data_IF_466301616024
#
_entry.id   IF_466301616024
#
_cell.length_a   1.000
_cell.length_b   1.000
_cell.length_c   1.000
_cell.angle_alpha   90.00
_cell.angle_beta   90.00
_cell.angle_gamma   90.00
#
_symmetry.space_group_name_H-M   'P 1'
#
loop_
_entity.id
_entity.type
_entity.pdbx_description
1 polymer ?
#
# COMPACT_ATOMS: atom_id res chain seq x y z
N UNK A 1 -35.64 0.79 14.64
CA UNK A 1 -36.74 1.14 13.50
C UNK A 1 -35.60 0.97 12.31
N UNK A 2 -35.92 0.20 11.35
CA UNK A 2 -35.16 0.05 10.13
C UNK A 2 -36.15 0.63 9.00
N UNK A 3 -35.22 2.21 9.06
CA UNK A 3 -35.14 2.81 7.69
C UNK A 3 -35.45 2.06 6.27
N UNK A 4 -36.28 2.67 5.66
CA UNK A 4 -37.13 2.29 4.42
C UNK A 4 -35.57 1.79 3.39
N UNK A 5 -35.63 0.91 2.70
CA UNK A 5 -34.98 0.73 1.28
C UNK A 5 -35.02 1.44 0.37
N UNK A 6 -34.74 2.45 0.04
CA UNK A 6 -34.39 3.36 -0.73
C UNK A 6 -34.10 2.78 -2.01
N UNK A 7 -35.09 2.75 -3.18
CA UNK A 7 -34.66 1.98 -4.38
C UNK A 7 -34.39 3.44 -5.24
N UNK A 8 -33.11 2.82 -6.10
CA UNK A 8 -32.65 2.92 -6.92
C UNK A 8 -33.02 4.46 -7.65
N UNK A 9 -32.50 5.13 -8.43
CA UNK A 9 -33.15 6.18 -9.55
C UNK A 9 -32.78 5.67 -10.26
N UNK A 10 -34.08 5.36 -11.53
CA UNK A 10 -33.37 5.06 -12.91
C UNK A 10 -32.42 5.91 -13.88
N UNK A 11 -31.75 6.61 -13.11
CA UNK A 11 -30.57 7.55 -14.01
C UNK A 11 -29.60 7.58 -12.69
N UNK A 12 -28.87 6.81 -12.16
CA UNK A 12 -28.05 6.40 -11.56
C UNK A 12 -27.48 4.96 -11.76
N UNK A 13 -26.21 4.94 -11.43
CA UNK A 13 -25.48 3.50 -11.47
C UNK A 13 -26.05 2.51 -10.15
N UNK A 14 -26.44 1.19 -10.56
CA UNK A 14 -26.95 0.69 -9.77
C UNK A 14 -25.79 -0.04 -8.63
N UNK A 15 -25.71 0.49 -7.36
CA UNK A 15 -24.49 -0.07 -6.64
C UNK A 15 -24.75 -1.23 -5.51
N UNK A 16 -24.01 -2.14 -5.22
CA UNK A 16 -24.15 -2.86 -4.26
C UNK A 16 -23.18 -3.02 -3.27
N UNK A 17 -22.64 -4.02 -2.04
CA UNK A 17 -22.02 -3.65 -1.57
C UNK A 17 -21.87 -5.03 -0.65
N UNK A 18 -20.81 -5.57 -0.28
CA UNK A 18 -20.49 -6.92 -0.08
C UNK A 18 -18.73 -6.50 1.09
N UNK A 19 -19.33 -7.28 2.18
CA UNK A 19 -18.05 -6.97 3.12
C UNK A 19 -17.51 -8.33 3.93
N UNK A 20 -16.56 -8.63 3.92
CA UNK A 20 -15.77 -10.26 4.40
C UNK A 20 -14.62 -9.36 5.57
N UNK A 21 -14.01 -10.33 6.55
CA UNK A 21 -12.67 -10.03 7.01
C UNK A 21 -11.93 -10.82 6.88
N UNK A 22 -10.42 -10.25 6.95
CA UNK A 22 -9.51 -10.68 6.15
C UNK A 22 -8.92 -11.69 6.64
N UNK A 23 -9.35 -11.87 8.07
CA UNK A 23 -9.23 -13.00 9.50
C UNK A 23 -10.29 -13.57 10.10
N UNK A 24 -10.86 -14.54 10.52
CA UNK A 24 -12.00 -14.69 10.93
C UNK A 24 -11.98 -14.46 12.43
N UNK A 25 -10.78 -14.05 13.08
CA UNK A 25 -9.86 -13.12 14.07
C UNK A 25 -9.72 -11.36 13.89
N UNK A 26 -9.49 -10.27 14.76
CA UNK A 26 -9.28 -8.89 15.11
C UNK A 26 -8.46 -8.98 16.08
N UNK A 27 -7.39 -8.33 15.98
CA UNK A 27 -6.66 -8.11 17.19
C UNK A 27 -6.58 -6.78 17.93
N UNK A 28 -6.64 -6.55 19.07
CA UNK A 28 -6.71 -4.85 19.32
C UNK A 28 -5.72 -4.34 19.61
N UNK A 29 -4.40 -5.30 19.92
CA UNK A 29 -2.75 -4.96 19.85
C UNK A 29 -2.34 -4.96 18.54
N UNK A 30 -2.40 -4.98 17.40
CA UNK A 30 -2.19 -5.25 15.98
C UNK A 30 -3.06 -4.50 14.61
N UNK A 31 -2.45 -3.79 14.01
CA UNK A 31 -3.04 -3.85 12.88
C UNK A 31 -3.00 -4.92 11.64
N UNK A 32 -2.89 -6.11 12.52
CA UNK A 32 -3.03 -7.07 11.59
C UNK A 32 -4.29 -7.42 11.50
N UNK A 33 -4.48 -7.62 9.99
CA UNK A 33 -6.19 -7.88 9.48
C UNK A 33 -6.88 -6.86 9.18
N UNK A 34 -8.47 -6.97 9.13
CA UNK A 34 -9.19 -5.86 8.41
C UNK A 34 -10.23 -6.65 8.18
N UNK A 35 -11.24 -5.82 6.89
CA UNK A 35 -12.18 -6.18 6.47
C UNK A 35 -11.91 -5.82 4.67
N UNK A 36 -12.54 -6.50 3.70
CA UNK A 36 -12.53 -6.09 2.66
C UNK A 36 -14.13 -5.97 2.21
N UNK A 37 -14.12 -4.40 1.40
CA UNK A 37 -15.00 -4.29 0.91
C UNK A 37 -15.23 -4.41 -0.51
N UNK A 38 -16.64 -4.97 -0.85
CA UNK A 38 -16.15 -5.22 -2.03
C UNK A 38 -17.35 -4.64 -2.98
N UNK A 39 -17.51 -3.35 -4.30
CA UNK A 39 -18.96 -2.72 -4.71
C UNK A 39 -18.75 -3.08 -6.00
N UNK A 40 -19.25 -3.89 -6.47
CA UNK A 40 -20.47 -3.95 -7.28
C UNK A 40 -21.01 -2.97 -8.47
N UNK A 41 -20.53 -2.61 -9.47
CA UNK A 41 -21.65 -1.99 -10.35
C UNK A 41 -22.83 -3.15 -11.23
N UNK A 42 -24.22 -3.04 -10.61
CA UNK A 42 -25.10 -4.00 -11.43
C UNK A 42 -24.72 -3.70 -13.14
N UNK A 43 -25.18 -4.43 -13.97
CA UNK A 43 -25.65 -4.93 -15.30
C UNK A 43 -27.00 -3.59 -15.34
N UNK A 44 -26.99 -2.46 -15.87
CA UNK A 44 -28.50 -1.97 -16.25
C UNK A 44 -28.12 -1.58 -17.42
N UNK A 45 -29.16 -0.81 -17.92
CA UNK A 45 -29.40 -0.43 -19.64
C UNK A 45 -28.83 0.38 -19.73
N UNK A 46 -27.73 0.67 -19.18
CA UNK A 46 -26.81 2.05 -19.95
C UNK A 46 -25.52 1.38 -19.83
N UNK A 47 -24.53 0.83 -20.82
CA UNK A 47 -23.84 0.65 -21.07
C UNK A 47 -22.09 1.48 -20.76
N UNK A 48 -22.66 3.00 -20.38
CA UNK A 48 -21.61 3.65 -20.25
C UNK A 48 -21.32 3.24 -18.84
N UNK A 49 -19.64 3.36 -18.80
CA UNK A 49 -18.92 3.63 -17.42
C UNK A 49 -19.26 4.86 -16.50
N UNK A 50 -19.36 4.46 -15.51
CA UNK A 50 -19.44 5.52 -14.32
C UNK A 50 -18.15 5.59 -13.45
N UNK A 51 -17.66 7.16 -13.21
CA UNK A 51 -16.60 7.52 -12.34
C UNK A 51 -17.64 7.13 -10.93
N UNK A 52 -16.96 6.85 -9.97
CA UNK A 52 -17.26 6.60 -8.60
C UNK A 52 -16.05 6.74 -7.60
N UNK A 53 -16.07 7.46 -6.85
CA UNK A 53 -14.94 7.83 -5.57
C UNK A 53 -15.98 7.32 -4.26
N UNK A 54 -14.77 6.42 -3.68
CA UNK A 54 -15.27 5.81 -2.30
C UNK A 54 -13.55 5.43 -1.66
N UNK A 55 -13.48 6.57 -0.39
CA UNK A 55 -12.19 6.01 0.36
C UNK A 55 -12.66 5.46 1.42
N UNK A 56 -12.24 4.46 2.01
CA UNK A 56 -11.72 3.42 3.23
C UNK A 56 -11.92 4.82 4.37
N UNK A 57 -11.16 5.53 4.20
CA UNK A 57 -10.68 6.73 5.20
C UNK A 57 -11.96 7.63 5.48
N UNK A 58 -12.85 8.01 4.36
CA UNK A 58 -14.06 9.00 4.40
C UNK A 58 -15.29 8.83 4.30
N UNK A 59 -15.17 7.16 3.42
CA UNK A 59 -16.81 6.95 3.12
C UNK A 59 -16.74 5.60 4.54
N UNK A 60 -15.50 4.85 4.31
CA UNK A 60 -15.59 3.80 5.39
C UNK A 60 -15.53 3.70 6.21
N UNK A 61 -14.76 4.80 7.06
CA UNK A 61 -15.08 5.03 8.24
C UNK A 61 -15.48 6.19 8.57
N UNK A 62 -16.33 7.13 8.20
CA UNK A 62 -16.53 8.60 8.10
C UNK A 62 -18.05 8.55 8.77
N UNK A 63 -18.70 9.21 9.26
CA UNK A 63 -19.86 9.59 9.69
C UNK A 63 -20.56 8.84 9.77
N UNK A 64 -20.83 8.83 8.09
CA UNK A 64 -22.36 8.00 7.33
C UNK A 64 -21.60 6.44 7.02
N UNK A 65 -20.42 5.61 7.73
CA UNK A 65 -19.69 4.75 7.28
C UNK A 65 -20.43 3.14 7.62
N UNK A 66 -19.59 2.78 8.18
CA UNK A 66 -19.30 1.42 8.78
C UNK A 66 -20.03 1.52 10.63
N UNK A 67 -20.46 0.64 10.88
CA UNK A 67 -20.96 0.83 12.42
C UNK A 67 -20.95 -0.34 12.82
N UNK A 68 -20.12 -0.96 13.84
CA UNK A 68 -20.05 -1.71 14.87
C UNK A 68 -21.07 -2.35 16.23
N UNK A 69 -21.69 -3.33 16.11
CA UNK A 69 -22.48 -4.24 16.58
C UNK A 69 -21.62 -5.57 17.59
N UNK A 70 -21.53 -5.22 18.68
CA UNK A 70 -21.16 -5.98 19.75
C UNK A 70 -22.41 -7.00 20.19
N UNK A 71 -22.20 -8.66 20.01
CA UNK A 71 -23.22 -9.58 20.35
C UNK A 71 -22.99 -9.84 21.86
N UNK A 72 -24.34 -9.53 22.63
CA UNK A 72 -24.66 -9.94 23.68
C UNK A 72 -25.21 -10.78 24.23
N UNK A 73 -25.97 -11.36 25.24
CA UNK A 73 -26.93 -12.07 25.60
C UNK A 73 -28.05 -11.35 25.64
N UNK A 74 -28.49 -10.23 25.51
CA UNK A 74 -29.55 -9.47 25.16
C UNK A 74 -29.68 -8.87 23.90
N UNK A 75 -29.09 -9.32 22.80
CA UNK A 75 -28.91 -9.22 21.12
C UNK A 75 -27.75 -7.94 21.14
N UNK A 76 -27.95 -7.68 19.47
CA UNK A 76 -27.25 -6.84 19.09
C UNK A 76 -27.09 -5.33 20.33
N UNK A 77 -25.80 -5.21 20.61
CA UNK A 77 -25.23 -3.35 21.15
C UNK A 77 -24.35 -2.63 20.51
N UNK A 78 -24.70 -1.76 19.73
CA UNK A 78 -23.68 -0.74 18.92
C UNK A 78 -22.63 -0.39 19.80
N UNK A 79 -21.51 -0.19 19.35
CA UNK A 79 -20.47 -0.11 19.67
C UNK A 79 -20.47 1.51 19.76
N UNK A 80 -19.55 2.32 20.18
CA UNK A 80 -19.36 3.48 20.26
C UNK A 80 -18.10 3.95 19.51
N UNK A 81 -18.01 4.92 19.10
CA UNK A 81 -16.46 5.18 18.17
C UNK A 81 -16.61 6.56 18.07
N UNK A 82 -15.37 7.03 17.21
CA UNK A 82 -15.18 8.33 16.60
C UNK A 82 -14.68 8.46 15.26
N UNK A 83 -15.63 8.27 14.28
CA UNK A 83 -15.76 8.29 13.09
C UNK A 83 -14.21 9.34 12.47
N UNK A 84 -13.80 9.28 11.39
CA UNK A 84 -12.90 9.96 10.67
C UNK A 84 -13.69 11.09 10.04
N UNK A 85 -12.93 11.69 9.29
CA UNK A 85 -13.38 12.99 8.52
C UNK A 85 -14.48 12.41 7.80
N UNK A 86 -15.58 13.22 7.25
CA UNK A 86 -16.63 13.06 6.45
C UNK A 86 -15.67 13.08 5.16
N UNK A 87 -16.30 13.15 3.82
CA UNK A 87 -15.91 12.73 2.64
C UNK A 87 -16.53 14.44 1.98
N UNK A 88 -15.25 14.54 1.28
CA UNK A 88 -15.53 16.15 0.53
C UNK A 88 -17.13 16.66 -0.18
N UNK A 89 -17.16 17.57 -0.58
CA UNK A 89 -18.63 18.02 -1.36
C UNK A 89 -18.24 17.38 -2.80
N UNK A 90 -17.14 17.96 -3.07
CA UNK A 90 -16.81 18.09 -4.48
C UNK A 90 -15.43 17.78 -4.65
N UNK A 91 -14.46 17.28 -5.84
CA UNK A 91 -13.85 16.90 -5.92
C UNK A 91 -13.06 17.20 -8.12
N UNK A 92 -12.18 17.88 -8.05
CA UNK A 92 -11.77 17.95 -9.44
C UNK A 92 -10.86 16.81 -9.62
N UNK A 93 -10.74 16.37 -11.14
CA UNK A 93 -10.50 14.98 -11.78
C UNK A 93 -9.18 15.69 -12.21
N UNK A 94 -7.74 14.73 -11.98
CA UNK A 94 -7.01 15.33 -12.26
C UNK A 94 -5.52 14.55 -13.12
N UNK A 95 -6.26 13.20 -13.32
CA UNK A 95 -5.44 12.01 -13.40
C UNK A 95 -4.87 11.10 -13.06
N UNK A 96 -5.17 11.48 -12.06
CA UNK A 96 -4.48 10.57 -10.76
C UNK A 96 -5.50 10.44 -9.04
N UNK A 97 -6.40 10.28 -9.27
CA UNK A 97 -7.29 9.89 -8.07
C UNK A 97 -7.32 8.28 -6.89
N UNK A 98 -6.51 8.12 -6.62
CA UNK A 98 -6.28 7.28 -5.69
C UNK A 98 -7.18 6.55 -5.25
N UNK A 99 -8.54 7.10 -5.20
CA UNK A 99 -10.01 6.86 -4.22
C UNK A 99 -11.06 6.48 -5.33
N UNK A 100 -10.78 7.13 -6.95
CA UNK A 100 -11.85 7.27 -8.09
C UNK A 100 -11.95 6.64 -8.98
N UNK A 101 -12.63 5.32 -9.20
CA UNK A 101 -12.64 4.20 -10.24
C UNK A 101 -13.95 4.48 -11.04
N UNK A 102 -13.15 3.88 -12.27
CA UNK A 102 -13.97 3.62 -13.12
C UNK A 102 -14.72 2.44 -13.63
N UNK A 103 -15.69 2.52 -13.42
CA UNK A 103 -16.82 1.22 -13.27
C UNK A 103 -17.86 0.83 -14.28
N UNK A 104 -17.59 -0.68 -15.40
CA UNK A 104 -18.44 -0.88 -16.40
C UNK A 104 -19.51 -1.45 -15.68
N UNK A 105 -20.25 -1.64 -16.30
CA UNK A 105 -21.68 -2.69 -15.90
C UNK A 105 -21.20 -4.38 -16.07
N UNK A 106 -21.40 -4.68 -14.46
CA UNK A 106 -21.14 -5.88 -14.07
C UNK A 106 -19.77 -5.87 -12.94
N UNK A 107 -18.81 -4.93 -13.20
CA UNK A 107 -17.06 -5.25 -12.65
C UNK A 107 -17.48 -4.65 -11.27
N UNK A 108 -16.69 -4.80 -10.41
CA UNK A 108 -16.29 -5.03 -8.66
C UNK A 108 -15.04 -3.74 -8.63
N UNK A 109 -14.96 -3.20 -7.60
CA UNK A 109 -14.39 -1.79 -6.92
C UNK A 109 -14.47 -3.28 -5.95
N UNK A 110 -12.48 -3.60 -5.31
CA UNK A 110 -12.60 -4.40 -4.13
C UNK A 110 -11.52 -3.34 -3.13
N UNK A 111 -11.57 -2.84 -1.91
CA UNK A 111 -10.72 -2.38 -1.16
C UNK A 111 -10.38 -2.94 -0.18
N UNK A 112 -9.46 -2.71 0.75
CA UNK A 112 -8.62 -3.15 2.30
C UNK A 112 -9.19 -2.12 3.05
N UNK A 113 -10.44 -2.07 3.84
CA UNK A 113 -10.60 -0.57 4.71
C UNK A 113 -9.71 -0.76 6.12
N UNK A 114 -8.59 -1.81 6.26
CA UNK A 114 -8.28 -1.91 7.51
C UNK A 114 -8.79 -2.42 8.73
N UNK A 115 -8.12 -2.32 10.09
CA UNK A 115 -8.51 -2.42 11.03
C UNK A 115 -9.59 -1.12 11.37
N UNK A 116 -10.73 -1.65 12.54
CA UNK A 116 -11.80 -0.84 12.68
C UNK A 116 -11.67 0.22 13.52
N UNK A 117 -10.00 0.83 13.52
CA UNK A 117 -9.67 1.62 14.10
C UNK A 117 -10.49 3.10 14.96
N UNK A 118 -11.75 3.43 14.55
CA UNK A 118 -12.72 4.03 15.55
C UNK A 118 -13.09 3.64 16.10
N UNK A 119 -13.64 2.61 16.48
CA UNK A 119 -14.19 1.33 17.51
C UNK A 119 -13.32 0.80 18.72
N UNK A 120 -12.14 0.24 17.96
CA UNK A 120 -11.17 -0.16 18.69
C UNK A 120 -11.12 -0.05 20.16
N UNK A 121 -10.77 1.30 20.99
CA UNK A 121 -10.93 1.67 22.25
C UNK A 121 -12.23 1.28 22.86
N UNK A 122 -13.29 1.11 22.53
CA UNK A 122 -14.47 0.54 22.84
C UNK A 122 -14.53 -0.94 22.78
N UNK A 123 -13.88 -1.84 22.34
CA UNK A 123 -14.10 -3.16 22.03
C UNK A 123 -12.98 -3.99 22.84
N UNK A 124 -13.74 -5.20 23.29
CA UNK A 124 -12.89 -6.20 24.33
C UNK A 124 -12.49 -7.62 23.88
N UNK A 125 -11.90 -7.96 24.24
CA UNK A 125 -11.14 -9.58 23.72
C UNK A 125 -11.65 -10.49 24.14
N UNK A 126 -12.30 -11.55 22.81
CA UNK A 126 -12.99 -12.58 23.87
C UNK A 126 -14.37 -12.23 23.45
N UNK A 127 -14.75 -11.35 22.86
CA UNK A 127 -16.05 -10.67 22.03
C UNK A 127 -16.54 -10.94 20.71
N UNK A 128 -17.97 -11.25 20.33
CA UNK A 128 -17.91 -10.99 19.05
C UNK A 128 -18.39 -10.24 18.92
N UNK A 129 -18.16 -9.22 17.13
CA UNK A 129 -18.57 -8.27 17.06
C UNK A 129 -19.26 -8.42 15.46
N UNK A 130 -19.89 -8.02 14.77
CA UNK A 130 -21.17 -7.44 13.68
C UNK A 130 -20.56 -6.09 12.99
N UNK A 131 -19.90 -5.80 11.80
CA UNK A 131 -19.69 -4.91 11.18
C UNK A 131 -21.12 -4.59 10.47
N UNK A 132 -21.33 -3.75 10.38
CA UNK A 132 -22.61 -3.21 9.51
C UNK A 132 -23.20 -2.39 8.56
N UNK A 133 -22.73 -2.27 6.88
CA UNK A 133 -22.87 -0.86 6.36
C UNK A 133 -24.41 -0.99 6.38
N UNK A 134 -24.86 0.73 7.06
CA UNK A 134 -26.28 1.52 6.94
C UNK A 134 -26.82 1.67 5.74
N UNK A 135 -25.67 1.84 4.75
CA UNK A 135 -26.55 2.13 3.22
C UNK A 135 -25.72 3.68 3.66
N UNK A 136 -25.71 4.34 2.11
CA UNK A 136 -24.70 5.69 1.91
C UNK A 136 -25.60 6.17 0.68
N UNK A 137 -26.01 7.55 0.62
CA UNK A 137 -25.80 8.48 -0.73
C UNK A 137 -24.76 9.65 -1.36
N UNK A 138 -24.57 9.09 -2.31
CA UNK A 138 -22.90 9.96 -2.91
C UNK A 138 -23.31 10.50 -3.92
N UNK A 139 -22.58 11.69 -3.39
CA UNK A 139 -22.68 12.94 -4.71
C UNK A 139 -20.96 12.73 -5.78
N UNK A 140 -20.02 12.49 -5.30
CA UNK A 140 -18.84 11.93 -5.99
C UNK A 140 -18.61 10.74 -6.98
N UNK A 141 -19.91 11.34 -8.09
CA UNK A 141 -19.80 10.54 -9.13
C UNK A 141 -20.43 11.00 -10.36
N UNK A 142 -19.94 10.18 -11.96
CA UNK A 142 -20.74 10.68 -12.91
C UNK A 142 -20.60 9.83 -13.53
N UNK A 143 -21.45 9.76 -14.57
CA UNK A 143 -21.71 8.80 -16.03
C UNK A 143 -20.09 9.49 -17.11
N UNK A 144 -19.57 7.91 -17.39
CA UNK A 144 -18.45 8.27 -18.33
C UNK A 144 -17.04 8.25 -17.75
N UNK A 145 -16.00 8.39 -18.50
CA UNK A 145 -14.60 7.63 -18.31
C UNK A 145 -13.76 8.90 -17.25
N UNK A 146 -12.82 8.91 -16.33
CA UNK A 146 -11.75 9.50 -15.64
C UNK A 146 -11.50 10.11 -16.99
N UNK A 147 -10.87 9.76 -18.12
CA UNK A 147 -10.23 10.72 -18.93
C UNK A 147 -11.73 12.17 -19.86
N UNK A 148 -12.47 11.64 -19.98
CA UNK A 148 -13.73 12.53 -20.22
C UNK A 148 -14.18 13.82 -19.11
N UNK A 149 -13.30 13.37 -18.12
CA UNK A 149 -13.89 14.14 -16.77
C UNK A 149 -12.46 14.70 -16.16
N UNK A 150 -11.90 14.80 -17.41
CA UNK A 150 -10.72 15.28 -17.43
C UNK A 150 -10.76 16.93 -16.42
N UNK A 151 -9.98 17.21 -15.68
CA UNK A 151 -9.81 18.84 -15.14
C UNK A 151 -11.78 19.54 -14.88
N UNK A 152 -12.61 18.39 -14.58
CA UNK A 152 -13.83 18.84 -14.54
C UNK A 152 -14.20 18.57 -12.54
N UNK A 153 -14.38 19.24 -12.44
CA UNK A 153 -15.71 18.80 -11.17
C UNK A 153 -16.56 18.06 -10.90
N UNK A 154 -16.33 16.82 -10.23
CA UNK A 154 -17.89 16.38 -9.81
C UNK A 154 -18.19 16.08 -8.27
N UNK A 155 -19.26 15.92 -8.18
CA UNK A 155 -20.34 16.24 -6.64
C UNK A 155 -21.42 16.84 -6.38
N UNK A 156 -21.35 17.61 -5.30
CA UNK A 156 -22.89 18.00 -4.85
C UNK A 156 -23.20 19.02 -6.20
N UNK A 157 -22.61 19.90 -6.87
CA UNK A 157 -22.65 20.78 -7.64
C UNK A 157 -22.76 20.24 -9.28
N UNK A 158 -22.85 19.15 -9.30
CA UNK A 158 -23.13 18.45 -10.60
C UNK A 158 -24.48 18.36 -11.02
N UNK A 159 -25.59 18.82 -10.74
CA UNK A 159 -26.72 18.58 -10.95
C UNK A 159 -27.17 17.11 -10.95
N UNK A 160 -26.12 16.34 -10.99
CA UNK A 160 -26.49 14.54 -10.80
C UNK A 160 -27.27 13.94 -9.84
N UNK A 161 -28.18 12.94 -9.85
CA UNK A 161 -29.17 12.39 -8.67
C UNK A 161 -27.48 11.68 -7.72
N UNK A 162 -28.01 11.72 -6.75
CA UNK A 162 -27.25 10.92 -5.33
C UNK A 162 -27.19 9.37 -5.65
N UNK A 163 -25.84 8.47 -6.07
CA UNK A 163 -26.09 7.40 -6.12
C UNK A 163 -26.45 6.80 -4.70
N UNK A 164 -27.63 6.03 -4.93
CA UNK A 164 -27.24 4.77 -3.48
C UNK A 164 -26.61 3.71 -2.99
N UNK A 165 -25.88 3.25 -2.11
CA UNK A 165 -25.25 2.16 -2.02
C UNK A 165 -26.26 1.37 -1.11
N UNK A 166 -27.13 0.66 -0.94
CA UNK A 166 -27.62 0.12 0.04
C UNK A 166 -27.39 -0.46 1.14
N UNK A 167 -27.93 0.06 2.26
CA UNK A 167 -27.38 -0.94 3.26
C UNK A 167 -27.64 -2.77 3.93
N UNK A 168 -27.18 -3.03 4.41
CA UNK A 168 -27.17 -4.32 4.77
C UNK A 168 -25.89 -5.84 3.85
N UNK A 169 -24.95 -4.73 3.86
CA UNK A 169 -23.75 -5.37 3.62
C UNK A 169 -23.56 -5.78 5.79
N UNK A 170 -23.27 -6.86 6.15
CA UNK A 170 -22.63 -7.52 7.21
C UNK A 170 -22.04 -8.70 6.93
N UNK A 171 -20.34 -8.24 8.34
CA UNK A 171 -19.74 -9.43 8.65
C UNK A 171 -19.49 -9.66 9.99
N UNK A 172 -19.73 -11.04 10.50
CA UNK A 172 -19.57 -10.92 12.07
C UNK A 172 -17.84 -11.65 12.45
N UNK A 173 -17.10 -10.76 13.36
CA UNK A 173 -15.90 -11.44 13.31
C UNK A 173 -15.43 -11.16 14.97
N UNK A 174 -14.23 -12.20 15.41
CA UNK A 174 -13.93 -12.20 17.17
C UNK A 174 -13.27 -11.43 16.85
N UNK A 175 -12.98 -10.31 18.34
CA UNK A 175 -11.97 -9.44 18.62
C UNK A 175 -10.63 -10.61 19.90
N UNK A 176 -10.16 -10.23 19.76
CA UNK A 176 -8.69 -11.15 20.29
C UNK A 176 -7.69 -9.85 20.91
N UNK A 177 -7.00 -10.24 21.81
CA UNK A 177 -5.73 -9.60 22.95
C UNK A 177 -4.97 -9.21 21.80
N UNK A 178 -4.32 -10.70 21.57
CA UNK A 178 -3.52 -10.64 20.70
C UNK A 178 -3.87 -11.71 19.67
N UNK A 179 -3.43 -11.53 18.18
CA UNK A 179 -3.25 -12.64 17.48
C UNK A 179 -2.36 -14.02 17.83
N UNK A 180 -2.69 -14.66 18.50
CA UNK A 180 -1.27 -15.87 18.52
C UNK A 180 -0.75 -15.63 17.16
N UNK A 181 1.03 -15.68 18.05
CA UNK A 181 1.89 -15.30 16.97
C UNK A 181 1.68 -16.62 16.13
N UNK A 182 1.22 -16.54 14.95
CA UNK A 182 1.80 -17.26 13.92
C UNK A 182 3.63 -17.97 14.43
N UNK A 183 3.81 -18.70 14.55
CA UNK A 183 4.88 -18.74 15.53
C UNK A 183 5.77 -17.93 14.11
N UNK A 184 6.26 -16.85 14.88
CA UNK A 184 6.84 -16.38 13.63
C UNK A 184 8.31 -17.27 13.33
N UNK A 185 8.21 -17.73 12.53
CA UNK A 185 9.84 -18.51 12.41
C UNK A 185 10.48 -17.58 12.49
N UNK A 186 11.81 -17.40 12.90
CA UNK A 186 12.65 -16.29 13.17
C UNK A 186 12.80 -16.02 11.80
N UNK A 187 13.04 -14.85 10.67
CA UNK A 187 13.18 -14.69 9.78
C UNK A 187 14.74 -14.50 9.96
N UNK A 188 15.38 -15.23 9.67
CA UNK A 188 16.59 -15.00 9.34
C UNK A 188 16.54 -14.14 8.35
N UNK A 189 17.23 -12.89 8.33
CA UNK A 189 17.32 -11.97 7.90
C UNK A 189 18.36 -12.05 6.87
N UNK A 190 18.02 -12.10 5.64
CA UNK A 190 19.37 -12.88 4.47
C UNK A 190 19.09 -11.01 3.72
N UNK A 191 20.07 -10.42 4.41
CA UNK A 191 20.91 -9.62 3.38
C UNK A 191 21.25 -9.27 1.97
N UNK A 192 21.10 -8.83 0.96
CA UNK A 192 22.06 -8.94 -0.41
C UNK A 192 23.07 -8.72 0.25
N UNK A 193 24.36 -9.20 -0.38
CA UNK A 193 25.52 -8.75 -0.69
C UNK A 193 25.95 -8.57 -1.42
N UNK A 194 27.36 -7.79 -2.07
CA UNK A 194 28.07 -7.45 -2.95
C UNK A 194 28.13 -8.97 -3.81
N UNK A 195 28.64 -9.63 -2.84
CA UNK A 195 28.70 -11.36 -3.61
C UNK A 195 27.96 -11.51 -4.19
N UNK A 196 26.56 -11.02 -4.57
CA UNK A 196 25.26 -11.78 -4.61
C UNK A 196 25.08 -11.39 -6.40
N UNK A 197 25.34 -10.27 -6.76
CA UNK A 197 25.55 -9.45 -7.66
C UNK A 197 26.15 -10.37 -9.21
N UNK A 198 25.38 -10.19 -10.49
CA UNK A 198 25.11 -11.21 -11.21
C UNK A 198 26.52 -10.23 -12.07
N UNK A 199 27.57 -11.12 -12.63
CA UNK A 199 28.64 -10.50 -13.63
C UNK A 199 27.73 -10.22 -15.36
N UNK A 200 28.41 -9.32 -15.56
CA UNK A 200 27.52 -8.89 -16.69
C UNK A 200 26.39 -7.93 -16.50
N UNK A 201 25.35 -8.00 -15.49
CA UNK A 201 24.15 -7.63 -15.22
C UNK A 201 24.52 -5.91 -14.55
N UNK A 202 24.00 -4.96 -14.61
CA UNK A 202 24.02 -3.18 -14.44
C UNK A 202 24.15 -2.99 -12.62
N UNK A 203 26.05 -2.74 -12.02
CA UNK A 203 25.86 -2.70 -11.30
C UNK A 203 25.08 -1.28 -10.42
N UNK A 204 24.20 -1.41 -9.39
CA UNK A 204 23.71 -0.51 -8.58
C UNK A 204 24.09 -0.55 -7.31
N UNK A 205 23.87 0.75 -6.52
CA UNK A 205 24.45 1.36 -5.20
C UNK A 205 23.28 1.87 -4.83
N UNK A 206 23.03 1.54 -3.42
CA UNK A 206 21.78 2.33 -2.58
C UNK A 206 22.77 2.59 -1.57
N UNK A 207 22.28 3.98 -1.33
CA UNK A 207 22.08 4.74 0.20
C UNK A 207 20.88 4.92 0.49
N UNK A 208 20.79 5.15 1.85
CA UNK A 208 19.59 5.48 2.58
C UNK A 208 20.40 6.68 3.57
N UNK A 209 19.97 8.32 3.47
CA UNK A 209 19.41 9.35 4.22
C UNK A 209 18.04 9.30 4.88
N UNK A 210 18.41 10.16 6.58
CA UNK A 210 16.61 10.84 6.91
C UNK A 210 17.62 11.09 8.03
N UNK A 211 16.77 11.66 8.64
CA UNK A 211 16.90 12.45 9.99
C UNK A 211 17.46 11.38 11.52
N UNK A 212 18.28 11.94 12.20
CA UNK A 212 18.94 11.40 13.39
C UNK A 212 18.01 11.66 15.04
N UNK A 213 16.77 12.32 14.67
CA UNK A 213 15.95 12.69 15.56
C UNK A 213 14.43 12.37 14.96
N UNK A 214 13.56 11.80 15.66
CA UNK A 214 12.08 12.47 14.95
C UNK A 214 11.50 13.35 16.08
N UNK A 215 10.54 14.33 16.03
CA UNK A 215 9.82 15.07 17.20
C UNK A 215 8.49 13.86 17.51
N UNK A 216 8.38 13.62 17.99
CA UNK A 216 6.67 13.36 17.95
C UNK A 216 5.86 14.26 18.07
N UNK A 217 6.00 15.43 17.70
CA UNK A 217 5.27 16.38 17.46
C UNK A 217 4.89 16.72 15.99
N UNK A 218 6.10 16.95 15.38
CA UNK A 218 6.57 16.75 13.87
C UNK A 218 5.82 15.35 13.05
N UNK A 219 5.01 15.22 13.10
CA UNK A 219 4.45 13.51 13.06
C UNK A 219 4.73 13.23 11.97
N UNK A 220 5.73 13.72 10.78
CA UNK A 220 5.80 12.92 9.60
C UNK A 220 7.35 13.42 9.68
N UNK A 221 8.22 12.35 9.01
CA UNK A 221 9.81 12.48 8.17
C UNK A 221 9.86 11.42 7.36
N UNK A 222 11.11 12.29 6.50
CA UNK A 222 11.85 11.50 5.52
C UNK A 222 12.92 10.74 5.18
N UNK A 223 12.52 9.56 4.62
CA UNK A 223 14.06 8.42 4.30
C UNK A 223 13.62 9.18 3.35
N UNK A 224 15.51 9.53 2.92
CA UNK A 224 15.43 9.61 1.80
C UNK A 224 16.80 8.19 1.01
N UNK A 225 16.23 7.75 0.04
CA UNK A 225 17.14 6.40 -0.95
C UNK A 225 17.44 7.20 -1.88
N UNK A 226 18.79 7.06 -2.33
CA UNK A 226 19.41 7.05 -3.41
C UNK A 226 19.98 6.08 -3.80
N UNK A 227 20.02 6.19 -5.62
CA UNK A 227 20.06 4.67 -6.35
C UNK A 227 21.13 5.38 -7.50
N UNK A 228 22.10 4.47 -7.45
CA UNK A 228 23.12 5.19 -8.30
C UNK A 228 23.48 3.86 -9.15
N UNK A 229 23.90 4.07 -10.76
CA UNK A 229 23.99 3.17 -11.37
C UNK A 229 25.76 3.25 -11.90
N UNK A 230 26.28 2.43 -11.38
CA UNK A 230 27.94 2.29 -11.35
C UNK A 230 28.53 1.81 -12.33
N UNK A 231 28.20 1.44 -13.51
CA UNK A 231 28.43 0.68 -14.73
C UNK A 231 28.27 -0.97 -14.65
N UNK A 232 28.25 -1.93 -15.57
CA UNK A 232 28.36 -3.43 -16.10
C UNK A 232 29.34 -3.62 -14.28
N UNK A 233 28.83 -4.99 -13.97
CA UNK A 233 29.43 -5.62 -13.24
C UNK A 233 30.30 -6.81 -13.31
N UNK A 234 31.40 -6.99 -12.68
CA UNK A 234 32.46 -7.86 -13.04
C UNK A 234 32.49 -9.24 -12.43
N UNK A 235 33.65 -9.76 -12.59
CA UNK A 235 33.77 -11.11 -11.97
C UNK A 235 33.85 -11.33 -10.89
N UNK A 236 34.25 -10.22 -9.94
CA UNK A 236 34.76 -9.97 -8.85
C UNK A 236 33.52 -8.97 -8.03
N UNK A 237 32.75 -9.05 -8.87
CA UNK A 237 31.24 -8.03 -8.04
C UNK A 237 30.93 -6.95 -8.17
N UNK A 238 32.35 -5.87 -8.20
CA UNK A 238 32.32 -4.52 -8.46
C UNK A 238 31.72 -4.06 -10.04
N UNK A 239 32.09 -2.61 -9.84
CA UNK A 239 31.30 -1.52 -10.94
C UNK A 239 32.70 -2.03 -11.67
N UNK A 240 32.32 -1.78 -13.07
CA UNK A 240 33.88 -1.56 -14.43
C UNK A 240 33.30 -0.42 -15.01
N UNK A 241 34.07 0.48 -14.83
CA UNK A 241 34.50 1.75 -16.02
C UNK A 241 34.55 1.57 -17.39
N UNK A 242 34.30 0.56 -17.93
CA UNK A 242 34.45 0.10 -19.40
C UNK A 242 33.17 -0.61 -20.02
N UNK A 243 33.02 0.11 -21.41
CA UNK A 243 31.70 -0.02 -22.20
C UNK A 243 30.38 0.24 -21.28
N UNK A 244 30.61 1.69 -21.26
CA UNK A 244 29.45 2.68 -20.14
C UNK A 244 28.37 3.10 -21.35
N UNK A 245 27.36 2.50 -21.03
CA UNK A 245 25.81 2.29 -22.02
C UNK A 245 25.10 2.56 -21.08
N UNK A 246 23.97 3.94 -21.02
CA UNK A 246 23.08 3.78 -20.54
C UNK A 246 22.49 3.04 -20.15
N UNK A 247 21.20 2.74 -19.13
CA UNK A 247 20.61 1.44 -18.61
C UNK A 247 18.91 2.52 -18.76
N UNK A 248 18.50 1.53 -19.10
CA UNK A 248 16.77 1.27 -18.40
C UNK A 248 16.33 0.52 -17.24
N UNK A 249 15.58 0.47 -16.68
CA UNK A 249 15.65 -0.33 -15.45
C UNK A 249 14.33 -0.01 -14.82
N UNK A 250 13.54 -1.47 -14.49
CA UNK A 250 12.21 -0.84 -13.72
C UNK A 250 11.94 -0.56 -12.40
N UNK A 251 11.35 0.04 -11.96
CA UNK A 251 11.97 0.84 -10.37
C UNK A 251 10.89 0.15 -9.30
N UNK A 252 10.40 -0.94 -9.90
CA UNK A 252 9.25 -1.76 -8.26
C UNK A 252 10.17 -2.18 -6.91
N UNK A 253 11.69 -2.30 -7.65
CA UNK A 253 12.14 -2.94 -6.24
C UNK A 253 12.77 -1.69 -5.33
N UNK A 254 12.52 -0.55 -5.52
CA UNK A 254 13.01 0.73 -4.79
C UNK A 254 11.62 1.46 -4.16
N UNK A 255 10.47 0.57 -3.64
CA UNK A 255 9.49 0.70 -3.33
C UNK A 255 9.33 -0.08 -1.49
N UNK A 256 8.34 0.48 -0.63
CA UNK A 256 8.16 -0.29 0.31
C UNK A 256 8.28 -1.04 0.92
N UNK A 257 8.17 -2.53 -0.16
CA UNK A 257 8.17 -3.26 0.34
C UNK A 257 9.81 -4.18 0.62
N UNK A 258 11.11 -3.61 0.53
CA UNK A 258 12.35 -4.06 0.52
C UNK A 258 12.71 -2.98 1.55
N UNK A 259 12.24 -2.26 1.87
CA UNK A 259 12.56 -1.78 3.41
C UNK A 259 12.07 -2.26 4.50
N UNK A 260 13.13 -2.36 5.84
CA UNK A 260 12.95 -3.31 6.88
C UNK A 260 13.14 -1.25 8.25
N UNK A 261 11.68 -1.77 8.67
CA UNK A 261 12.00 -0.45 10.34
C UNK A 261 12.23 -1.72 11.50
N UNK A 262 13.25 -1.28 11.96
CA UNK A 262 13.48 -2.09 13.49
C UNK A 262 13.60 -1.43 14.38
N UNK A 263 13.20 -1.77 15.74
CA UNK A 263 13.20 -0.81 16.71
C UNK A 263 14.50 -2.08 17.54
N UNK A 264 14.84 -0.74 18.72
CA UNK A 264 15.87 -1.60 19.58
C UNK A 264 15.16 -2.15 20.49
N UNK A 265 15.75 -3.17 21.21
CA UNK A 265 15.22 -3.58 22.66
C UNK A 265 15.47 -3.50 23.62
N UNK A 266 14.66 -2.94 24.56
CA UNK A 266 14.99 -2.05 25.51
C UNK A 266 15.48 -2.87 27.00
N UNK A 267 15.66 -4.21 26.74
CA UNK A 267 15.98 -5.05 27.58
C UNK A 267 17.74 -5.63 27.35
N UNK A 268 18.49 -5.13 26.00
CA UNK A 268 19.57 -5.12 25.03
C UNK A 268 20.76 -4.47 26.17
N UNK A 269 21.30 -5.62 26.89
CA UNK A 269 23.00 -4.70 27.51
C UNK A 269 24.07 -5.25 26.90
N UNK A 270 24.61 -4.39 26.14
CA UNK A 270 26.22 -4.64 25.19
C UNK A 270 27.13 -5.59 26.18
N UNK A 271 27.15 -5.12 27.89
CA UNK A 271 28.16 -5.93 28.64
C UNK A 271 27.66 -7.43 28.78
N UNK A 272 25.96 -7.69 28.22
CA UNK A 272 25.66 -9.32 28.47
C UNK A 272 25.93 -10.01 27.19
N UNK A 273 26.38 -9.44 26.19
CA UNK A 273 25.93 -9.84 24.53
C UNK A 273 27.51 -11.03 24.81
N UNK A 274 27.67 -11.80 25.52
CA UNK A 274 28.94 -12.78 25.53
C UNK A 274 28.91 -13.56 24.74
N UNK A 275 27.68 -14.04 24.28
CA UNK A 275 27.35 -15.80 23.84
C UNK A 275 26.22 -14.67 22.24
N UNK A 276 26.27 -13.26 21.51
CA UNK A 276 25.50 -13.06 20.38
C UNK A 276 24.07 -13.92 20.76
N UNK A 277 23.50 -14.10 21.76
CA UNK A 277 21.53 -14.64 21.85
C UNK A 277 21.14 -12.92 22.03
N UNK A 278 21.52 -12.24 22.49
CA UNK A 278 20.72 -10.96 22.97
C UNK A 278 20.54 -10.51 21.41
N UNK A 279 19.00 -10.39 21.13
CA UNK A 279 18.80 -9.48 19.36
C UNK A 279 18.54 -8.10 19.97
N UNK A 280 19.71 -7.45 19.44
CA UNK A 280 19.45 -6.36 19.68
C UNK A 280 18.43 -5.13 19.32
N UNK A 281 18.04 -5.46 18.42
CA UNK A 281 16.97 -4.65 16.80
C UNK A 281 16.01 -5.85 16.72
N UNK A 282 14.62 -4.95 16.93
CA UNK A 282 13.42 -5.90 16.87
C UNK A 282 12.79 -5.51 15.22
N UNK A 283 12.40 -6.47 14.31
CA UNK A 283 11.92 -5.93 13.23
C UNK A 283 10.70 -5.78 13.40
N UNK A 284 9.68 -4.52 13.83
CA UNK A 284 8.42 -4.11 13.38
C UNK A 284 7.41 -3.97 12.31
N UNK A 285 8.11 -3.50 11.41
CA UNK A 285 7.33 -3.35 10.21
C UNK A 285 7.33 -4.97 9.38
N UNK A 286 7.08 -5.81 9.37
CA UNK A 286 7.25 -7.12 8.99
C UNK A 286 6.12 -7.20 8.10
N UNK A 287 6.56 -7.66 6.67
CA UNK A 287 5.40 -7.09 5.55
C UNK A 287 3.91 -7.27 6.30
N UNK A 288 3.36 -6.77 6.21
CA UNK A 288 1.64 -6.62 5.83
C UNK A 288 1.79 -6.29 3.65
N UNK A 289 2.85 -7.22 3.28
CA UNK A 289 1.96 -8.12 2.20
C UNK A 289 0.83 -8.07 2.49
N UNK A 290 -0.34 -7.00 2.58
CA UNK A 290 -1.63 -7.26 2.30
C UNK A 290 -2.32 -7.74 1.00
N UNK A 291 -2.86 -8.78 0.03
CA UNK A 291 -2.98 -9.63 -1.63
C UNK A 291 -4.27 -8.34 -1.60
N UNK A 292 -4.71 -8.37 -0.30
CA UNK A 292 -6.16 -7.24 -0.41
C UNK A 292 -6.35 -6.36 -1.47
N UNK A 293 -4.80 -5.34 -1.82
CA UNK A 293 -5.30 -3.91 -2.62
C UNK A 293 -4.90 -4.49 -4.10
N UNK A 294 -4.75 -5.86 -4.68
CA UNK A 294 -4.67 -6.44 -5.60
C UNK A 294 -5.80 -6.98 -6.54
N UNK A 295 -6.02 -5.60 -7.62
CA UNK A 295 -7.14 -6.20 -8.26
C UNK A 295 -6.69 -7.54 -9.41
N UNK A 296 -6.66 -8.52 -9.14
CA UNK A 296 -6.25 -9.47 -10.16
C UNK A 296 -6.35 -9.62 -10.90
N UNK A 297 -8.22 -9.52 -11.52
CA UNK A 297 -9.02 -9.66 -12.32
C UNK A 297 -8.81 -9.02 -13.84
N UNK A 298 -8.17 -7.69 -13.45
CA UNK A 298 -7.95 -7.19 -14.75
C UNK A 298 -6.57 -7.70 -15.45
N UNK A 299 -6.61 -7.49 -16.96
CA UNK A 299 -5.42 -7.97 -17.90
C UNK A 299 -4.56 -7.21 -17.93
N UNK A 300 -3.39 -7.88 -17.75
CA UNK A 300 -1.83 -6.67 -17.64
C UNK A 300 -1.76 -6.23 -18.70
N UNK A 301 -1.49 -4.39 -18.34
CA UNK A 301 -1.05 -3.64 -18.81
C UNK A 301 0.05 -3.29 -19.70
N UNK A 302 -0.48 -3.12 -21.14
CA UNK A 302 1.27 -2.58 -21.91
C UNK A 302 1.60 -1.22 -21.62
N UNK A 303 3.01 -1.13 -21.29
CA UNK A 303 3.48 0.45 -21.13
C UNK A 303 4.68 0.43 -21.51
N UNK A 304 4.91 1.48 -21.67
CA UNK A 304 6.21 2.14 -22.62
C UNK A 304 7.31 2.16 -21.79
N UNK A 305 8.50 1.65 -21.73
CA UNK A 305 9.72 1.42 -21.01
C UNK A 305 10.29 3.00 -20.47
N UNK A 306 9.73 3.79 -21.34
CA UNK A 306 10.13 5.93 -21.16
C UNK A 306 9.41 6.11 -20.26
N UNK A 307 8.34 5.40 -19.83
CA UNK A 307 7.17 5.86 -18.63
C UNK A 307 8.23 6.13 -17.42
N UNK A 308 8.56 7.22 -16.89
CA UNK A 308 8.90 7.61 -15.51
C UNK A 308 8.29 7.19 -14.26
N UNK A 309 7.37 6.61 -14.26
CA UNK A 309 6.88 6.61 -13.12
C UNK A 309 6.89 5.27 -12.96
N UNK A 310 7.17 4.18 -14.06
CA UNK A 310 7.65 2.54 -13.63
C UNK A 310 8.99 2.35 -13.96
N UNK A 311 9.87 3.07 -15.17
CA UNK A 311 11.02 2.70 -15.13
C UNK A 311 11.83 3.65 -15.19
N UNK A 312 13.23 4.10 -14.64
CA UNK A 312 14.39 4.94 -14.96
C UNK A 312 15.20 4.54 -15.56
N UNK A 313 15.51 5.72 -16.67
CA UNK A 313 16.65 5.99 -17.23
C UNK A 313 17.71 6.46 -16.33
N UNK A 314 19.30 5.50 -16.73
CA UNK A 314 20.46 5.98 -15.75
C UNK A 314 21.62 5.86 -16.99
N UNK A 315 22.55 7.31 -16.57
CA UNK A 315 23.68 6.63 -17.10
C UNK A 315 24.46 6.49 -16.23
N UNK A 316 25.79 5.98 -16.33
CA UNK A 316 26.80 5.75 -15.43
C UNK A 316 27.23 7.15 -14.86
N UNK A 317 27.52 6.53 -12.99
CA UNK A 317 27.34 7.61 -12.63
C UNK A 317 26.43 8.35 -12.03
N UNK A 318 25.16 8.23 -12.79
CA UNK A 318 23.71 9.10 -12.58
C UNK A 318 22.72 8.25 -11.27
N UNK A 319 22.44 8.72 -10.31
CA UNK A 319 21.68 9.16 -9.10
C UNK A 319 20.40 9.01 -9.59
N UNK A 320 19.25 8.46 -8.85
CA UNK A 320 17.90 9.35 -8.83
C UNK A 320 17.73 8.87 -7.37
N UNK A 321 16.78 9.70 -6.86
CA UNK A 321 16.25 9.77 -5.44
C UNK A 321 15.30 9.52 -5.03
N UNK A 322 14.45 8.74 -4.23
CA UNK A 322 13.14 8.14 -4.36
C UNK A 322 13.03 8.84 -2.71
N UNK A 323 11.71 9.21 -2.17
CA UNK A 323 11.64 9.88 -0.63
C UNK A 323 10.24 9.31 -0.38
N UNK A 324 10.70 8.66 0.86
CA UNK A 324 9.41 7.62 1.59
C UNK A 324 9.22 8.81 2.44
N UNK A 325 8.01 9.01 2.76
CA UNK A 325 7.19 9.49 3.72
C UNK A 325 6.97 8.37 4.94
N UNK A 326 7.46 9.13 5.95
CA UNK A 326 7.27 8.00 7.56
C UNK A 326 6.22 9.04 7.95
N UNK A 327 5.67 8.69 8.85
CA UNK A 327 4.25 8.82 9.63
C UNK A 327 4.94 7.99 11.18
N UNK A 328 4.80 8.74 12.13
CA UNK A 328 4.68 8.44 13.86
C UNK A 328 4.07 7.23 13.93
N UNK A 329 2.51 7.03 13.01
CA UNK A 329 2.29 5.93 13.11
C UNK A 329 2.50 4.66 12.66
N UNK A 330 3.41 5.17 11.86
CA UNK A 330 4.49 3.89 11.13
C UNK A 330 5.38 3.05 12.56
N UNK A 331 5.63 3.81 13.57
CA UNK A 331 6.38 3.22 14.40
C UNK A 331 5.91 2.42 15.08
N UNK A 332 5.78 2.11 16.11
CA UNK A 332 5.33 0.70 17.43
C UNK A 332 4.29 1.49 18.20
N UNK A 333 3.13 1.15 18.50
CA UNK A 333 2.03 1.64 19.17
C UNK A 333 2.65 2.82 20.55
N UNK A 334 2.73 2.22 20.95
CA UNK A 334 4.11 2.23 22.38
C UNK A 334 5.26 2.74 22.33
N UNK A 335 5.07 3.55 21.41
CA UNK A 335 6.78 4.24 20.86
C UNK A 335 6.42 5.41 22.40
N UNK A 336 7.73 5.55 22.51
CA UNK A 336 8.09 6.75 24.13
C UNK A 336 9.40 7.31 23.22
N UNK A 337 9.31 8.88 23.89
CA UNK A 337 10.56 9.58 23.87
C UNK A 337 11.83 8.87 24.46
N UNK A 338 12.86 9.29 23.86
CA UNK A 338 13.94 7.99 23.89
C UNK A 338 14.14 6.91 23.24
N UNK A 339 13.16 6.34 22.86
CA UNK A 339 13.07 5.26 21.76
C UNK A 339 13.99 5.65 20.57
N UNK A 340 14.70 4.19 20.36
CA UNK A 340 15.68 4.39 19.15
C UNK A 340 14.85 3.41 17.91
N UNK A 341 15.32 3.80 16.36
CA UNK A 341 14.94 2.99 15.62
C UNK A 341 15.61 2.85 14.31
N UNK A 342 16.04 1.90 13.20
CA UNK A 342 16.77 1.48 12.15
C UNK A 342 15.87 1.71 11.44
N UNK A 343 16.24 1.82 10.14
CA UNK A 343 15.72 1.90 8.88
C UNK A 343 16.96 1.62 8.33
N UNK A 344 16.58 0.75 6.96
CA UNK A 344 17.12 -0.63 6.24
C UNK A 344 16.68 -0.54 4.97
N UNK A 345 17.35 -0.75 3.65
CA UNK A 345 17.08 -1.32 2.32
C UNK A 345 17.57 -3.02 2.56
N UNK A 346 16.55 -3.86 2.19
CA UNK A 346 17.59 -5.28 2.77
C UNK A 346 18.05 -5.90 1.57
N UNK A 347 17.86 -5.11 0.05
CA UNK A 347 18.35 -6.04 -0.81
C UNK A 347 17.23 -5.95 -1.94
N UNK A 348 17.26 -5.83 -3.17
CA UNK A 348 16.07 -6.24 -4.29
C UNK A 348 16.67 -6.79 -5.00
N UNK A 349 15.52 -7.02 -6.24
CA UNK A 349 15.88 -7.57 -7.60
C UNK A 349 15.23 -7.18 -8.40
N UNK A 350 15.88 -6.48 -9.32
CA UNK A 350 15.44 -5.83 -10.70
C UNK A 350 14.84 -6.85 -11.74
N UNK A 351 13.80 -7.40 -11.79
CA UNK A 351 13.29 -8.15 -12.75
C UNK A 351 13.57 -7.83 -13.83
N UNK A 352 13.65 -6.67 -14.37
CA UNK A 352 13.64 -6.21 -16.03
C UNK A 352 14.21 -5.15 -16.01
N UNK A 353 15.15 -5.12 -17.16
CA UNK A 353 15.90 -3.37 -17.71
C UNK A 353 16.48 -3.91 -19.33
N UNK A 354 17.41 -2.89 -19.84
CA UNK A 354 17.71 -2.85 -20.81
C UNK A 354 18.64 -2.18 -20.99
N UNK A 355 20.06 -1.93 -21.82
CA UNK A 355 20.63 -1.02 -22.22
C UNK A 355 20.42 -0.39 -23.51
N UNK A 356 20.90 0.91 -23.15
CA UNK A 356 20.39 2.23 -23.58
C UNK A 356 19.68 3.10 -23.47
N UNK A 357 19.64 4.27 -24.09
CA UNK A 357 18.27 5.37 -23.31
C UNK A 357 16.81 5.49 -23.74
N UNK A 358 16.61 6.72 -23.51
CA UNK A 358 14.84 6.75 -23.57
C UNK A 358 14.91 6.85 -25.46
N UNK A 359 15.59 7.26 -26.14
CA UNK A 359 15.64 7.54 -27.71
C UNK A 359 15.46 6.50 -28.33
N UNK A 360 16.69 5.41 -27.60
CA UNK A 360 16.80 4.18 -28.00
C UNK A 360 15.91 3.40 -28.32
N UNK A 361 14.87 3.26 -26.95
CA UNK A 361 13.89 2.65 -26.98
C UNK A 361 12.89 3.54 -26.38
N UNK A 362 12.35 4.33 -27.53
CA UNK A 362 11.95 4.96 -27.73
C UNK A 362 10.11 4.28 -27.84
N UNK A 363 9.95 3.07 -28.43
CA UNK A 363 8.97 2.19 -28.53
C UNK A 363 9.18 1.09 -28.44
N UNK A 364 9.76 1.00 -27.42
CA UNK A 364 9.61 -0.79 -26.94
C UNK A 364 9.03 -0.63 -25.59
N UNK A 365 8.33 -1.72 -25.46
CA UNK A 365 6.89 -2.06 -24.37
C UNK A 365 6.88 -2.82 -23.75
N UNK A 366 6.40 -3.26 -22.74
CA UNK A 366 6.60 -4.48 -21.87
C UNK A 366 5.14 -4.43 -21.10
N UNK A 367 4.71 -5.56 -20.54
CA UNK A 367 3.63 -5.65 -19.90
C UNK A 367 3.88 -5.50 -18.43
N UNK A 368 3.14 -4.84 -17.57
CA UNK A 368 3.03 -5.01 -15.99
C UNK A 368 1.86 -5.56 -15.55
N UNK A 369 1.37 -5.64 -14.64
CA UNK A 369 0.23 -6.23 -14.19
C UNK A 369 -0.97 -5.30 -13.97
N UNK A 370 -2.16 -5.16 -13.64
CA UNK A 370 -2.83 -4.07 -14.46
C UNK A 370 -2.96 -3.13 -13.02
N UNK A 371 -2.92 -3.50 -11.97
CA UNK A 371 -2.11 -2.84 -10.71
C UNK A 371 -0.84 -2.22 -11.13
N UNK A 372 -0.48 -2.44 -11.71
CA UNK A 372 1.19 -1.32 -12.21
C UNK A 372 2.15 -1.44 -10.96
N UNK A 373 2.09 -2.35 -9.80
CA UNK A 373 2.95 -2.53 -8.77
C UNK A 373 3.40 -3.48 -8.81
N UNK A 374 4.04 -4.40 -9.26
CA UNK A 374 4.79 -5.39 -9.40
C UNK A 374 5.55 -5.92 -10.34
N UNK A 375 6.12 -7.25 -10.71
CA UNK A 375 7.05 -7.44 -11.53
C UNK A 375 6.87 -7.23 -13.69
N UNK A 376 7.41 -6.89 -14.36
CA UNK A 376 7.17 -7.14 -15.46
C UNK A 376 7.14 -8.78 -15.74
N UNK A 377 5.63 -8.69 -16.25
CA UNK A 377 5.49 -10.09 -17.16
C UNK A 377 5.25 -10.33 -18.27
N UNK A 378 5.69 -9.48 -19.29
CA UNK A 378 5.92 -9.90 -20.80
C UNK A 378 6.92 -8.87 -20.81
N UNK A 379 8.30 -9.51 -21.42
CA UNK A 379 8.89 -10.75 -21.42
C UNK A 379 8.95 -10.94 -20.01
N UNK A 380 8.73 -11.95 -19.35
CA UNK A 380 8.47 -13.05 -17.88
C UNK A 380 10.27 -13.40 -18.04
N UNK A 381 10.70 -13.67 -19.40
CA UNK A 381 12.66 -13.68 -18.71
C UNK A 381 13.22 -12.46 -19.09
N UNK A 382 12.82 -11.55 -18.89
CA UNK A 382 13.90 -10.52 -19.49
C UNK A 382 14.51 -10.51 -20.53
N UNK A 383 13.78 -11.42 -21.70
CA UNK A 383 14.20 -11.92 -22.60
C UNK A 383 16.00 -12.51 -22.72
N UNK A 384 15.52 -13.03 -21.00
CA UNK A 384 17.01 -13.90 -21.73
C UNK A 384 18.30 -13.16 -20.86
N UNK A 385 18.10 -12.06 -20.59
CA UNK A 385 18.90 -11.08 -19.43
C UNK A 385 18.96 -11.30 -17.89
N UNK A 386 20.16 -11.46 -17.53
CA UNK A 386 19.81 -11.72 -15.75
C UNK A 386 19.17 -10.66 -14.93
N UNK A 387 18.77 -10.69 -14.00
CA UNK A 387 18.13 -10.16 -13.18
C UNK A 387 19.28 -9.43 -12.75
N UNK A 388 19.22 -7.90 -12.22
CA UNK A 388 19.86 -7.12 -11.21
C UNK A 388 19.90 -7.25 -9.86
N UNK A 389 20.74 -7.70 -8.99
CA UNK A 389 20.58 -7.68 -7.65
C UNK A 389 21.60 -6.60 -6.94
N UNK A 390 20.71 -6.00 -5.76
CA UNK A 390 20.81 -4.93 -5.36
C UNK A 390 21.19 -5.09 -4.43
N UNK A 391 22.66 -4.80 -3.45
CA UNK A 391 22.81 -4.93 -2.44
C UNK A 391 22.07 -4.22 -1.11
N UNK A 392 22.18 -4.52 0.20
CA UNK A 392 21.68 -4.05 1.52
C UNK A 392 22.34 -2.36 0.80
N UNK A 393 21.56 -1.38 1.67
CA UNK A 393 21.66 -0.19 2.46
C UNK A 393 22.59 -0.56 3.68
N UNK A 394 23.25 1.04 3.51
CA UNK A 394 23.46 1.47 5.05
C UNK A 394 22.27 1.58 5.36
N UNK A 395 22.16 1.34 7.01
CA UNK A 395 21.31 2.32 8.12
C UNK A 395 20.81 3.58 8.33
N UNK A 396 19.81 3.72 8.42
CA UNK A 396 19.49 5.21 9.25
C UNK A 396 18.94 4.90 10.62
N UNK A 397 19.77 5.54 11.41
CA UNK A 397 19.56 5.10 12.93
C UNK A 397 18.72 6.57 13.11
N UNK A 398 17.40 6.95 14.12
CA UNK A 398 16.92 7.83 14.68
C UNK A 398 16.18 7.53 15.58
N UNK A 399 16.65 8.62 16.87
CA UNK A 399 15.74 8.44 18.06
C UNK A 399 14.45 9.08 18.45
N UNK A 400 13.52 8.94 19.29
CA UNK A 400 11.97 9.84 19.02
C UNK A 400 12.58 10.63 20.64
N UNK A 401 11.98 12.35 19.80
CA UNK A 401 12.44 13.77 20.65
C UNK A 401 10.93 13.59 21.02
N UNK A 402 10.61 14.68 21.74
CA UNK A 402 9.46 15.54 22.19
C UNK A 402 9.19 16.46 20.86
#
# INVERSE_FOLDING_TARGET
MFQTNKYPSPNTPRLSMEVEPTLPAISLDSSTGGFIVTIRRAEDDCDKPCIFRWSDLCDGWGPSGFVIFQHTPDGLKRVEGTPKRPPPQTLKITGYEVETEELLPGQTLRRNIGTPDPFLGHMMAGEKYELVWLGAEYALWAWGTLREHWEQEIGVNSGLPLVVIPGGASCSFLCVEVEEPLERVPYKETLLEKSDRIPGAPCLSLSLEGPSQISKTERVFYITMKITYDGPTNEDHEAINDDIKPIIIHDYPFTFDHVRLQRRCFDYDPSKDSNGNSTEWKTYIDDEYNPGWRIEDDPDVEVNVTDPRLFRSLKPGESFVSKFLCDFSDLHPDTVVGDTYRYLYRGGCVDWWVWGDCEEHAKTVVKVPCWLHGPVVDPADNDGRPVILVPSSNFVEFSVVE
#
